data_IF_691475066773
#
_entry.id   IF_691475066773
#
_cell.length_a   1.000
_cell.length_b   1.000
_cell.length_c   1.000
_cell.angle_alpha   90.00
_cell.angle_beta   90.00
_cell.angle_gamma   90.00
#
_symmetry.space_group_name_H-M   'P 1'
#
loop_
_entity.id
_entity.type
_entity.pdbx_description
1 polymer ?
#
# COMPACT_ATOMS: atom_id res chain seq x y z
N UNK A 1 -25.11 12.82 7.73
CA UNK A 1 -23.77 12.19 8.31
C UNK A 1 -23.02 11.44 6.87
N UNK A 2 -21.76 11.29 7.21
CA UNK A 2 -21.23 10.09 6.15
C UNK A 2 -20.82 8.72 6.49
N UNK A 3 -20.85 7.92 6.06
CA UNK A 3 -21.22 6.82 6.55
C UNK A 3 -19.42 6.01 6.03
N UNK A 4 -18.87 6.00 6.85
CA UNK A 4 -17.22 5.58 6.02
C UNK A 4 -16.74 4.33 6.56
N UNK A 5 -16.17 3.03 6.06
CA UNK A 5 -16.25 1.87 6.13
C UNK A 5 -14.76 2.00 5.79
N UNK A 6 -13.83 1.60 7.24
CA UNK A 6 -12.68 0.95 6.86
C UNK A 6 -12.01 -0.61 7.04
N UNK A 7 -11.37 -1.28 6.12
CA UNK A 7 -11.27 -2.09 6.09
C UNK A 7 -9.82 -2.13 6.63
N UNK A 8 -9.17 -3.10 7.32
CA UNK A 8 -7.64 -3.48 8.52
C UNK A 8 -8.04 -2.75 9.24
N UNK A 9 -8.54 -2.61 9.72
CA UNK A 9 -9.03 -1.41 10.94
C UNK A 9 -8.27 -1.86 12.64
N UNK A 10 -7.60 -2.74 12.36
CA UNK A 10 -6.90 -3.31 13.84
C UNK A 10 -5.49 -3.11 13.25
N UNK A 11 -4.86 -3.08 11.80
CA UNK A 11 -3.74 -2.50 11.55
C UNK A 11 -3.26 -1.42 12.13
N UNK A 12 -2.29 -1.10 11.21
CA UNK A 12 -1.10 0.43 11.85
C UNK A 12 -2.03 1.47 11.13
N UNK A 13 -1.76 0.87 9.57
CA UNK A 13 -2.27 2.04 8.47
C UNK A 13 -4.39 2.33 8.92
N UNK A 14 -4.82 1.22 8.67
CA UNK A 14 -6.37 1.23 9.03
C UNK A 14 -6.71 1.74 9.91
N UNK A 15 -6.26 1.60 11.31
CA UNK A 15 -6.54 2.15 12.57
C UNK A 15 -5.97 3.62 12.64
N UNK A 16 -5.22 3.77 11.50
CA UNK A 16 -4.79 5.47 12.11
C UNK A 16 -5.50 6.01 11.39
N UNK A 17 -6.38 6.00 9.93
CA UNK A 17 -7.20 6.46 9.11
C UNK A 17 -8.72 6.22 9.71
N UNK A 18 -9.13 4.99 10.78
CA UNK A 18 -10.42 5.26 11.63
C UNK A 18 -9.92 6.18 12.70
N UNK A 19 -8.94 6.52 13.06
CA UNK A 19 -8.79 7.69 14.36
C UNK A 19 -8.72 9.03 13.52
N UNK A 20 -8.59 9.36 12.35
CA UNK A 20 -8.14 10.61 11.16
C UNK A 20 -10.03 10.81 11.29
N UNK A 21 -10.44 9.67 10.64
CA UNK A 21 -11.92 10.35 10.08
C UNK A 21 -12.79 10.33 11.39
N UNK A 22 -12.89 9.50 12.76
CA UNK A 22 -13.66 9.87 13.66
C UNK A 22 -13.62 11.24 14.17
N UNK A 23 -12.42 11.85 14.32
CA UNK A 23 -12.08 13.21 14.34
C UNK A 23 -12.92 14.26 13.61
N UNK A 24 -13.81 13.70 12.17
CA UNK A 24 -14.64 14.86 11.73
C UNK A 24 -15.65 14.32 12.42
N UNK A 25 -16.63 15.64 12.94
CA UNK A 25 -17.90 15.69 13.37
C UNK A 25 -19.20 15.11 12.62
N UNK A 26 -19.53 15.26 10.67
CA UNK A 26 -19.72 14.96 10.15
C UNK A 26 -19.38 13.06 9.56
N UNK A 27 -19.00 12.41 10.64
CA UNK A 27 -18.86 11.37 9.86
C UNK A 27 -18.50 10.08 11.04
N UNK A 28 -19.69 9.25 10.47
CA UNK A 28 -19.75 7.82 10.86
C UNK A 28 -18.48 7.24 10.30
N UNK A 29 -17.86 6.72 11.54
CA UNK A 29 -16.58 5.73 11.01
C UNK A 29 -17.40 3.98 11.33
N UNK A 30 -16.99 3.19 10.16
CA UNK A 30 -17.28 1.93 10.33
C UNK A 30 -16.14 0.94 10.59
N UNK A 31 -16.00 0.70 11.52
CA UNK A 31 -14.52 -0.41 11.19
C UNK A 31 -14.86 -1.99 11.15
N UNK A 32 -13.87 -2.17 9.80
CA UNK A 32 -14.05 -3.52 9.42
C UNK A 32 -13.16 -4.07 9.55
N UNK A 33 -12.96 -5.36 10.60
CA UNK A 33 -12.10 -6.18 11.28
C UNK A 33 -12.63 -7.34 11.03
N UNK A 34 -11.42 -8.38 10.84
CA UNK A 34 -11.71 -9.82 10.97
C UNK A 34 -12.57 -10.55 11.57
N UNK A 35 -12.73 -10.05 12.73
CA UNK A 35 -14.29 -10.24 13.35
C UNK A 35 -15.13 -9.71 13.18
N UNK A 36 -15.67 -9.22 12.68
CA UNK A 36 -16.53 -8.38 12.19
C UNK A 36 -17.01 -8.65 10.60
N UNK A 37 -15.83 -9.17 10.22
CA UNK A 37 -16.37 -10.12 8.71
C UNK A 37 -14.83 -10.11 8.03
N UNK A 38 -14.45 -11.41 7.83
CA UNK A 38 -13.50 -11.82 7.42
C UNK A 38 -13.28 -11.61 5.47
N UNK A 39 -12.45 -11.48 4.89
CA UNK A 39 -12.26 -11.35 3.96
C UNK A 39 -13.27 -12.38 3.00
N UNK A 40 -12.53 -13.64 3.42
CA UNK A 40 -13.40 -15.13 2.67
C UNK A 40 -15.11 -15.17 2.84
N UNK A 41 -15.28 -14.33 3.83
CA UNK A 41 -16.54 -14.56 3.96
C UNK A 41 -17.65 -13.07 3.28
N UNK A 42 -17.92 -13.23 2.15
CA UNK A 42 -18.39 -12.04 0.79
C UNK A 42 -19.81 -11.79 1.51
N UNK A 43 -20.60 -12.39 1.70
CA UNK A 43 -22.16 -12.59 3.05
C UNK A 43 -21.36 -11.67 4.26
N UNK A 44 -20.69 -11.97 4.84
CA UNK A 44 -20.32 -11.11 6.26
C UNK A 44 -19.76 -9.55 5.59
N UNK A 45 -19.10 -9.51 4.43
CA UNK A 45 -18.18 -8.18 4.16
C UNK A 45 -19.69 -7.49 3.57
N UNK A 46 -20.64 -8.59 2.79
CA UNK A 46 -21.67 -6.99 2.25
C UNK A 46 -22.22 -6.94 3.03
N UNK A 47 -23.30 -7.73 4.64
CA UNK A 47 -23.82 -7.12 5.60
C UNK A 47 -22.99 -6.07 6.33
N UNK A 48 -21.71 -6.09 6.71
CA UNK A 48 -21.08 -5.43 7.30
C UNK A 48 -20.74 -3.65 6.49
N UNK A 49 -21.15 -4.01 5.04
CA UNK A 49 -21.00 -2.84 4.24
C UNK A 49 -22.34 -1.69 3.95
N UNK A 50 -23.33 -2.92 4.66
CA UNK A 50 -24.66 -2.04 4.14
C UNK A 50 -24.92 -0.76 4.84
N UNK A 51 -25.43 0.17 4.13
CA UNK A 51 -25.40 1.75 4.53
C UNK A 51 -24.35 2.43 4.58
N UNK A 52 -22.82 2.29 3.78
CA UNK A 52 -21.80 2.87 3.84
C UNK A 52 -22.35 3.47 2.66
N UNK A 53 -21.40 4.95 2.86
CA UNK A 53 -21.32 5.62 1.66
C UNK A 53 -20.14 5.49 0.85
N UNK A 54 -19.14 5.56 1.58
CA UNK A 54 -17.54 5.42 1.33
C UNK A 54 -16.80 4.22 1.65
N UNK A 55 -16.53 3.37 1.06
CA UNK A 55 -15.23 2.34 1.66
C UNK A 55 -13.89 2.67 1.51
N UNK A 56 -12.97 2.68 2.41
CA UNK A 56 -11.73 2.97 2.52
C UNK A 56 -11.09 1.36 2.56
N UNK A 57 -10.77 0.57 1.25
CA UNK A 57 -10.23 -0.44 1.17
C UNK A 57 -8.49 -0.32 1.25
N UNK A 58 -8.18 -1.11 2.64
CA UNK A 58 -7.02 -1.00 3.12
C UNK A 58 -6.47 -2.65 3.15
N UNK A 59 -5.56 -3.04 1.80
CA UNK A 59 -5.45 -4.78 1.75
C UNK A 59 -5.13 -5.80 2.90
N UNK A 60 -5.65 -6.73 2.52
CA UNK A 60 -4.93 -7.78 3.45
C UNK A 60 -3.75 -8.01 3.56
N UNK A 61 -2.79 -9.04 4.38
CA UNK A 61 -1.82 -9.49 4.08
C UNK A 61 -1.56 -10.95 4.00
N UNK A 62 -0.24 -11.15 3.10
CA UNK A 62 -0.08 -12.56 2.69
C UNK A 62 -0.31 -12.31 0.99
N UNK A 63 -0.16 -14.09 0.82
CA UNK A 63 0.13 -14.38 -0.75
C UNK A 63 -0.56 -13.81 -1.71
N UNK A 64 -0.22 -12.98 -2.76
CA UNK A 64 -0.36 -12.03 -3.90
C UNK A 64 -1.72 -12.84 -4.06
N UNK A 65 -2.43 -14.01 -4.63
CA UNK A 65 -3.49 -14.58 -5.08
C UNK A 65 -4.28 -14.46 -4.09
N UNK A 66 -4.18 -15.02 -2.86
CA UNK A 66 -5.39 -14.52 -1.56
C UNK A 66 -5.69 -12.92 -1.61
N UNK A 67 -4.08 -11.99 -1.83
CA UNK A 67 -4.86 -10.66 -1.28
C UNK A 67 -5.64 -10.06 -2.52
N UNK A 68 -5.27 -10.88 -3.84
CA UNK A 68 -6.45 -10.35 -4.73
C UNK A 68 -7.58 -11.09 -4.57
N UNK A 69 -7.92 -12.27 -4.16
CA UNK A 69 -8.90 -12.51 -3.71
C UNK A 69 -9.82 -11.95 -3.27
N UNK A 70 -9.50 -11.31 -1.66
CA UNK A 70 -10.46 -10.73 -1.21
C UNK A 70 -10.58 -9.85 -1.40
N UNK A 71 -9.47 -8.59 -2.42
CA UNK A 71 -9.81 -7.71 -3.40
C UNK A 71 -11.10 -7.80 -4.09
N UNK A 72 -10.98 -8.97 -5.07
CA UNK A 72 -12.53 -8.76 -5.40
C UNK A 72 -13.63 -9.62 -5.02
N UNK A 73 -13.76 -9.95 -3.73
CA UNK A 73 -14.48 -10.02 -2.41
C UNK A 73 -14.77 -8.92 -1.65
N UNK A 74 -14.13 -8.23 -1.24
CA UNK A 74 -14.83 -6.25 -1.22
C UNK A 74 -15.05 -5.75 -2.10
N UNK A 75 -14.76 -5.93 -3.97
CA UNK A 75 -15.61 -5.43 -4.70
C UNK A 75 -17.25 -5.81 -4.90
N UNK A 76 -17.24 -7.03 -4.72
CA UNK A 76 -18.32 -7.68 -4.92
C UNK A 76 -19.72 -7.41 -3.66
N UNK A 77 -18.92 -7.66 -2.75
CA UNK A 77 -19.42 -6.97 -1.27
C UNK A 77 -19.79 -5.49 -1.62
N UNK A 78 -19.36 -4.38 -2.07
CA UNK A 78 -19.11 -2.99 -2.46
C UNK A 78 -20.51 -2.94 -2.79
N UNK A 79 -20.44 -3.59 -4.24
CA UNK A 79 -21.91 -3.48 -5.33
C UNK A 79 -22.67 -3.96 -4.74
N UNK A 80 -23.09 -5.27 -3.92
CA UNK A 80 -24.10 -5.86 -3.41
C UNK A 80 -24.72 -4.96 -2.31
N UNK A 81 -23.64 -4.12 -1.32
CA UNK A 81 -24.25 -3.14 -0.35
C UNK A 81 -24.51 -1.87 -1.02
N UNK A 82 -24.25 -1.47 -2.10
CA UNK A 82 -24.86 -0.12 -2.77
C UNK A 82 -23.93 0.70 -2.04
N UNK A 83 -22.50 0.37 -1.79
CA UNK A 83 -21.48 1.42 -2.08
C UNK A 83 -21.28 2.56 -2.63
N UNK A 84 -21.77 3.76 -2.28
CA UNK A 84 -21.11 5.05 -3.91
C UNK A 84 -19.69 4.78 -4.41
N UNK A 85 -18.73 5.11 -2.91
CA UNK A 85 -17.12 5.47 -3.93
C UNK A 85 -16.53 4.56 -2.38
N UNK A 86 -15.51 3.84 -3.17
CA UNK A 86 -13.98 3.40 -3.05
C UNK A 86 -12.48 4.41 -3.35
N UNK A 87 -11.97 4.06 -1.64
CA UNK A 87 -11.08 5.26 -1.67
C UNK A 87 -9.96 3.47 -1.95
N UNK A 88 -9.67 2.85 -2.66
CA UNK A 88 -8.44 1.86 -2.83
C UNK A 88 -7.15 2.36 -2.29
N UNK A 89 -6.44 1.63 -1.49
CA UNK A 89 -5.08 1.42 -1.38
C UNK A 89 -4.13 0.44 -2.50
N UNK A 90 -3.72 1.22 -3.60
CA UNK A 90 -3.04 0.96 -4.37
C UNK A 90 -1.21 1.26 -4.12
N UNK A 91 -0.85 1.07 -5.51
CA UNK A 91 0.70 1.03 -5.32
C UNK A 91 1.29 1.82 -6.75
N UNK A 92 1.99 2.90 -6.70
CA UNK A 92 2.80 3.91 -7.47
C UNK A 92 3.42 2.72 -8.89
N UNK A 93 3.95 1.60 -8.73
CA UNK A 93 4.02 0.61 -9.74
C UNK A 93 3.25 -0.23 -9.93
N UNK A 94 1.78 0.77 -10.50
CA UNK A 94 0.18 0.00 -10.57
C UNK A 94 0.44 -0.77 -12.25
N UNK A 95 1.09 -2.03 -12.60
CA UNK A 95 1.05 -2.36 -13.96
C UNK A 95 0.95 -3.94 -14.24
N UNK A 96 0.22 -4.91 -15.06
CA UNK A 96 0.00 -6.47 -15.10
C UNK A 96 1.50 -6.88 -15.42
N UNK A 97 2.09 -6.15 -15.62
CA UNK A 97 3.65 -6.89 -16.39
C UNK A 97 4.97 -6.32 -15.39
N UNK A 98 4.13 -5.74 -14.16
CA UNK A 98 5.34 -5.48 -13.18
C UNK A 98 6.38 -6.54 -12.53
N UNK A 99 7.32 -6.44 -12.40
CA UNK A 99 8.10 -7.68 -11.95
C UNK A 99 7.55 -8.12 -10.67
N UNK A 100 7.21 -6.69 -9.47
CA UNK A 100 6.33 -6.91 -8.55
C UNK A 100 5.00 -7.54 -8.52
N UNK A 101 4.99 -8.57 -7.71
CA UNK A 101 4.10 -9.35 -7.67
C UNK A 101 2.48 -8.48 -7.01
N UNK A 102 2.38 -7.50 -5.97
CA UNK A 102 1.49 -7.09 -5.21
C UNK A 102 1.24 -5.51 -6.28
N UNK A 103 2.70 -5.06 -7.28
CA UNK A 103 1.92 -4.59 -8.12
C UNK A 103 0.66 -4.70 -9.44
N UNK A 104 1.42 -6.24 -9.99
CA UNK A 104 -0.36 -6.72 -10.45
C UNK A 104 -1.04 -6.87 -10.07
N UNK A 105 -1.13 -7.32 -8.43
CA UNK A 105 -2.46 -6.90 -7.78
C UNK A 105 -3.14 -5.97 -7.54
N UNK A 106 -2.69 -5.04 -7.43
CA UNK A 106 -2.87 -3.45 -7.67
C UNK A 106 -3.51 -3.61 -9.57
N UNK A 107 -2.96 -3.90 -9.79
CA UNK A 107 -2.94 -3.84 -11.04
C UNK A 107 -4.81 -4.37 -11.51
N UNK A 108 -4.91 -5.13 -11.50
CA UNK A 108 -5.85 -6.03 -11.73
C UNK A 108 -7.07 -5.91 -10.59
N UNK A 109 -6.77 -5.51 -9.53
CA UNK A 109 -7.50 -4.75 -8.74
C UNK A 109 -8.72 -3.39 -9.12
N UNK A 110 -7.24 -2.65 -9.80
CA UNK A 110 -7.64 -1.41 -10.53
C UNK A 110 -8.87 -1.50 -11.41
N UNK A 111 -8.48 -2.46 -12.12
CA UNK A 111 -9.40 -2.90 -13.45
C UNK A 111 -10.49 -3.82 -13.00
N UNK A 112 -10.53 -3.98 -12.04
CA UNK A 112 -11.85 -4.57 -11.16
C UNK A 112 -12.98 -4.07 -11.32
N UNK A 113 -12.65 -3.00 -10.43
CA UNK A 113 -13.24 -1.90 -9.72
C UNK A 113 -13.57 -1.20 -10.78
N UNK A 114 -12.86 -0.65 -11.74
CA UNK A 114 -13.28 0.45 -12.78
C UNK A 114 -14.01 -0.40 -13.62
N UNK A 115 -14.60 -1.72 -13.28
CA UNK A 115 -15.84 -2.41 -14.46
C UNK A 115 -17.02 -2.57 -13.09
N UNK A 116 -17.13 -1.96 -12.25
CA UNK A 116 -18.60 -1.95 -11.22
C UNK A 116 -19.14 -0.22 -11.85
N UNK A 117 -19.93 -0.44 -11.55
CA UNK A 117 -21.09 1.34 -11.17
C UNK A 117 -20.36 1.73 -9.58
N UNK A 118 -19.06 1.97 -9.27
CA UNK A 118 -19.16 2.71 -8.17
C UNK A 118 -18.04 3.72 -8.92
N UNK A 119 -17.96 4.60 -7.62
CA UNK A 119 -16.86 6.13 -8.31
C UNK A 119 -15.19 5.63 -7.43
N UNK A 120 -14.50 5.34 -7.74
CA UNK A 120 -13.19 4.62 -7.48
C UNK A 120 -12.09 5.65 -7.57
N UNK A 121 -11.48 5.97 -6.02
CA UNK A 121 -10.09 6.61 -6.43
C UNK A 121 -9.02 6.19 -5.84
N UNK A 122 -7.96 5.42 -6.53
CA UNK A 122 -6.47 4.78 -6.20
C UNK A 122 -5.91 5.71 -5.46
N UNK A 123 -5.77 5.17 -4.32
CA UNK A 123 -4.04 6.09 -3.72
C UNK A 123 -3.12 5.52 -3.81
N UNK A 124 -2.41 5.62 -4.91
CA UNK A 124 -1.52 4.99 -5.50
C UNK A 124 -0.47 5.32 -4.16
N UNK A 125 0.42 4.68 -3.31
CA UNK A 125 1.16 4.88 -2.76
C UNK A 125 2.66 3.99 -2.71
N UNK A 126 3.65 4.69 -2.93
CA UNK A 126 5.03 4.22 -2.94
C UNK A 126 5.61 3.43 -1.79
N UNK A 127 6.48 2.67 -1.38
CA UNK A 127 7.34 1.96 -0.37
C UNK A 127 7.47 2.65 1.02
N UNK A 128 6.28 1.69 2.15
CA UNK A 128 5.94 2.61 3.41
C UNK A 128 7.65 1.92 3.46
N UNK A 129 7.94 4.01 3.98
CA UNK A 129 9.45 4.02 4.69
C UNK A 129 9.86 3.31 6.04
N UNK A 130 9.08 2.47 6.92
CA UNK A 130 8.42 1.23 7.87
C UNK A 130 8.76 0.11 7.52
N UNK A 131 8.26 -0.11 6.79
CA UNK A 131 8.12 -1.40 5.90
C UNK A 131 9.68 -1.12 5.30
N UNK A 132 10.39 -0.56 4.72
CA UNK A 132 11.58 -0.69 3.97
C UNK A 132 12.76 -0.79 5.18
N UNK A 133 12.70 0.34 6.04
CA UNK A 133 13.58 -0.03 7.06
C UNK A 133 13.94 -1.72 7.79
N UNK A 134 12.38 -2.51 8.09
CA UNK A 134 12.83 -3.64 8.27
C UNK A 134 12.98 -4.31 6.93
N UNK A 135 13.37 -4.31 5.78
CA UNK A 135 13.65 -4.64 4.68
C UNK A 135 15.65 -4.56 4.96
N UNK A 136 15.91 -3.34 5.03
CA UNK A 136 17.35 -2.79 5.08
C UNK A 136 17.66 -3.51 6.31
N UNK A 137 17.27 -3.81 7.49
CA UNK A 137 17.79 -4.81 8.29
C UNK A 137 17.63 -6.07 8.17
N UNK A 138 16.98 -6.80 7.44
CA UNK A 138 17.03 -7.99 6.11
C UNK A 138 17.82 -8.64 5.70
N UNK A 139 17.97 -7.42 5.20
CA UNK A 139 19.68 -7.28 4.01
C UNK A 139 20.83 -6.78 4.14
N UNK A 140 21.26 -6.52 5.58
CA UNK A 140 22.08 -5.99 5.99
C UNK A 140 22.80 -7.51 6.62
N UNK A 141 24.19 -7.23 6.06
CA UNK A 141 25.29 -8.32 6.56
C UNK A 141 26.58 -7.56 6.67
N UNK A 142 27.41 -7.61 8.02
CA UNK A 142 28.36 -6.80 8.54
C UNK A 142 28.41 -5.43 8.59
N UNK A 143 29.02 -4.62 7.35
CA UNK A 143 28.49 -2.80 7.47
C UNK A 143 28.17 -3.34 5.76
N UNK A 144 27.48 -4.28 5.31
CA UNK A 144 27.18 -3.55 3.96
C UNK A 144 25.33 -4.13 3.89
N UNK A 145 25.12 -2.85 3.07
CA UNK A 145 23.80 -3.39 2.44
C UNK A 145 23.34 -3.95 1.22
N UNK A 146 23.45 -5.06 1.19
CA UNK A 146 23.06 -5.90 0.30
C UNK A 146 21.79 -6.52 -0.44
N UNK A 147 21.28 -5.97 -1.94
CA UNK A 147 20.13 -5.76 -2.25
C UNK A 147 20.03 -5.55 -3.63
N UNK A 148 19.04 -6.79 -4.57
CA UNK A 148 19.23 -6.75 -5.79
C UNK A 148 18.58 -5.76 -6.76
N UNK A 149 18.48 -4.55 -6.15
CA UNK A 149 18.07 -3.21 -6.51
C UNK A 149 19.01 -2.53 -7.75
N UNK A 150 20.20 -2.89 -8.02
CA UNK A 150 21.24 -2.45 -8.64
C UNK A 150 20.92 -0.59 -8.87
N UNK A 151 20.66 0.57 -9.43
CA UNK A 151 21.02 1.44 -9.61
C UNK A 151 19.37 2.37 -9.28
N UNK A 152 18.67 1.29 -9.36
CA UNK A 152 17.16 2.20 -8.69
C UNK A 152 17.02 2.68 -7.75
N UNK A 153 15.91 3.68 -7.91
CA UNK A 153 15.81 4.65 -6.80
C UNK A 153 14.03 4.32 -6.30
N UNK A 154 13.79 4.78 -4.98
CA UNK A 154 12.54 5.06 -4.31
C UNK A 154 12.23 6.43 -3.73
N UNK A 155 10.62 6.37 -4.11
CA UNK A 155 10.27 7.71 -2.89
C UNK A 155 9.74 7.00 -1.92
N UNK A 156 10.58 6.40 -1.32
CA UNK A 156 9.76 5.86 0.20
C UNK A 156 9.19 7.12 1.20
N UNK A 157 7.69 6.67 1.07
CA UNK A 157 6.49 7.54 2.11
C UNK A 157 6.17 6.76 3.50
N UNK A 158 5.87 7.55 4.45
CA UNK A 158 5.76 6.88 5.53
C UNK A 158 4.02 6.77 5.61
N UNK A 159 3.79 5.90 6.51
CA UNK A 159 2.15 5.15 6.70
C UNK A 159 1.39 6.11 7.00
N UNK A 160 2.21 6.89 8.08
CA UNK A 160 1.06 8.21 8.73
C UNK A 160 1.23 9.17 7.00
N UNK A 161 1.59 9.42 6.32
CA UNK A 161 1.02 10.09 4.72
C UNK A 161 0.45 9.65 4.60
N UNK A 162 0.38 8.61 4.35
CA UNK A 162 -0.81 7.86 3.24
C UNK A 162 -1.68 7.40 4.30
N UNK A 163 -1.82 7.48 5.40
CA UNK A 163 -3.24 7.37 6.13
C UNK A 163 -3.62 8.77 5.80
N UNK A 164 -3.16 9.76 6.60
CA UNK A 164 -3.76 11.16 6.01
C UNK A 164 -4.10 11.51 4.49
N UNK A 165 -3.44 11.06 3.48
CA UNK A 165 -4.02 10.95 2.15
C UNK A 165 -5.25 9.96 2.13
N UNK A 166 -5.12 9.06 2.73
CA UNK A 166 -6.73 7.58 2.52
C UNK A 166 -7.71 8.63 3.46
N UNK A 167 -7.35 9.01 4.27
CA UNK A 167 -8.51 10.41 4.98
C UNK A 167 -8.96 10.99 4.20
N UNK A 168 -7.92 11.74 3.50
CA UNK A 168 -8.53 13.01 2.79
C UNK A 168 -9.68 12.68 1.51
N UNK A 169 -9.08 11.62 0.86
CA UNK A 169 -9.59 11.12 -0.11
C UNK A 169 -10.83 11.03 0.02
N UNK A 170 -10.72 10.18 1.04
CA UNK A 170 -12.80 9.40 1.69
C UNK A 170 -13.79 10.76 2.08
N UNK A 171 -12.74 12.11 2.32
CA UNK A 171 -13.74 13.09 3.02
C UNK A 171 -13.91 13.95 1.32
N UNK A 172 -13.34 13.99 0.62
CA UNK A 172 -12.94 15.04 -0.85
C UNK A 172 -12.59 14.35 -1.75
N UNK A 173 -13.04 13.19 -2.21
CA UNK A 173 -12.42 12.52 -3.63
C UNK A 173 -11.92 13.25 -4.61
N UNK A 174 -10.91 13.37 -5.24
CA UNK A 174 -9.87 13.34 -6.63
C UNK A 174 -10.51 13.02 -7.23
N UNK A 175 -10.86 13.46 -9.00
CA UNK A 175 -11.08 13.19 -10.03
C UNK A 175 -10.16 11.80 -10.89
N UNK A 176 -8.75 11.89 -10.12
CA UNK A 176 -7.82 10.94 -11.02
C UNK A 176 -7.44 10.22 -9.42
N UNK A 177 -6.80 9.48 -10.13
CA UNK A 177 -5.69 8.46 -8.94
C UNK A 177 -4.82 9.78 -8.28
N UNK A 178 -3.80 9.29 -7.24
CA UNK A 178 -3.20 9.83 -6.86
C UNK A 178 -2.00 9.09 -6.47
N UNK A 179 -0.67 9.29 -6.96
CA UNK A 179 0.59 9.11 -6.74
C UNK A 179 0.76 9.45 -5.30
N UNK A 180 1.53 8.99 -3.94
CA UNK A 180 1.89 9.30 -3.06
C UNK A 180 2.97 8.88 -2.63
N UNK A 181 4.33 9.87 -2.65
CA UNK A 181 5.50 9.62 -2.72
C UNK A 181 5.84 10.58 -1.10
N UNK A 182 7.30 10.17 -0.38
CA UNK A 182 8.17 11.05 0.30
C UNK A 182 8.40 12.74 -0.45
N UNK A 183 9.26 13.21 -0.02
CA UNK A 183 9.65 14.37 -0.73
C UNK A 183 10.80 13.91 -1.70
N UNK A 184 11.52 12.94 -1.99
CA UNK A 184 12.69 12.60 -2.34
C UNK A 184 12.53 11.02 -2.85
N UNK A 185 13.55 10.81 -3.90
CA UNK A 185 13.54 9.34 -4.71
C UNK A 185 15.54 8.99 -4.05
N UNK A 186 15.04 8.19 -3.10
CA UNK A 186 16.64 7.81 -3.09
C UNK A 186 17.27 6.73 -3.56
N UNK A 187 18.58 6.87 -3.97
CA UNK A 187 19.19 5.61 -4.14
C UNK A 187 19.94 4.74 -3.06
N UNK A 188 19.93 3.33 -3.55
CA UNK A 188 20.19 2.35 -2.60
C UNK A 188 21.66 2.44 -1.84
N UNK A 189 22.64 3.73 -2.39
CA UNK A 189 23.90 4.01 -1.57
C UNK A 189 23.42 5.12 -0.67
N UNK A 190 22.53 6.15 -1.21
CA UNK A 190 22.05 7.21 0.20
C UNK A 190 21.50 6.34 1.07
N UNK A 191 20.44 5.04 0.64
CA UNK A 191 19.91 4.53 1.80
C UNK A 191 20.90 3.81 3.09
N UNK A 192 21.63 3.31 2.18
CA UNK A 192 22.96 2.58 3.23
C UNK A 192 23.63 3.24 4.17
N UNK A 193 23.84 4.54 3.37
CA UNK A 193 24.96 5.98 4.19
C UNK A 193 24.32 6.10 5.17
N UNK A 194 23.53 6.52 5.67
CA UNK A 194 22.32 7.03 6.43
C UNK A 194 22.23 5.99 7.88
N UNK A 195 22.30 4.86 7.49
CA UNK A 195 23.04 3.98 8.70
C UNK A 195 24.51 3.33 8.73
N UNK A 196 24.92 3.95 8.16
CA UNK A 196 26.59 4.14 8.37
C UNK A 196 26.78 2.77 7.48
N UNK A 197 26.23 2.13 6.47
CA UNK A 197 26.47 0.91 5.27
C UNK A 197 26.96 1.45 4.02
N UNK A 198 27.59 0.45 3.50
CA UNK A 198 28.14 0.47 2.11
C UNK A 198 27.26 -0.10 1.46
N UNK A 199 26.09 0.02 0.59
CA UNK A 199 25.59 -0.81 -0.69
C UNK A 199 26.25 -1.51 -1.45
N UNK A 200 26.28 -2.67 -1.37
CA UNK A 200 26.42 -3.48 -2.68
C UNK A 200 25.53 -4.31 -3.37
N UNK A 201 25.27 -3.92 -4.30
CA UNK A 201 24.51 -4.75 -5.73
C UNK A 201 25.08 -5.99 -5.58
N UNK A 202 23.77 -6.60 -5.79
CA UNK A 202 23.86 -8.36 -5.50
C UNK A 202 22.64 -8.99 -6.64
N UNK A 203 23.05 -10.03 -7.28
CA UNK A 203 21.88 -11.02 -8.09
C UNK A 203 20.70 -11.06 -7.30
N UNK A 204 19.81 -11.30 -7.54
CA UNK A 204 18.61 -11.95 -7.05
C UNK A 204 18.37 -13.57 -6.96
N UNK A 205 19.50 -13.94 -7.15
CA UNK A 205 20.02 -15.43 -6.77
C UNK A 205 20.54 -15.57 -5.10
N UNK A 206 21.48 -14.55 -4.92
CA UNK A 206 21.88 -14.38 -4.22
C UNK A 206 21.55 -13.45 -2.94
N UNK A 207 20.58 -12.77 -3.36
CA UNK A 207 19.60 -12.19 -2.31
C UNK A 207 18.18 -13.21 -1.83
N UNK A 208 18.00 -14.07 -2.55
CA UNK A 208 17.05 -15.22 -2.74
C UNK A 208 17.74 -16.04 -1.34
N UNK A 209 19.15 -16.76 -1.69
CA UNK A 209 19.85 -17.34 -0.68
C UNK A 209 20.28 -17.02 0.42
N UNK A 210 20.09 -15.55 0.58
CA UNK A 210 20.34 -14.96 1.84
C UNK A 210 18.99 -14.71 2.66
N UNK A 211 18.15 -14.93 1.97
CA UNK A 211 16.80 -14.89 2.48
C UNK A 211 16.23 -16.19 3.04
N UNK A 212 17.07 -17.49 2.21
CA UNK A 212 16.52 -18.89 2.66
C UNK A 212 16.67 -19.12 4.36
N UNK A 213 15.32 -19.75 5.07
CA UNK A 213 15.77 -20.30 6.86
C UNK A 213 15.63 -18.89 7.21
N UNK A 214 15.49 -17.63 6.84
CA UNK A 214 15.07 -16.62 7.39
C UNK A 214 13.78 -15.91 7.29
N UNK A 215 13.38 -16.42 6.05
CA UNK A 215 11.94 -16.08 5.30
C UNK A 215 10.81 -17.19 4.82
N UNK A 216 9.89 -17.22 4.77
CA UNK A 216 8.99 -18.35 3.84
C UNK A 216 9.52 -18.31 2.50
N UNK A 217 9.17 -18.75 1.71
CA UNK A 217 9.65 -19.11 0.15
C UNK A 217 8.79 -17.93 -0.42
N UNK A 218 7.53 -18.03 0.21
CA UNK A 218 6.69 -16.48 -0.59
C UNK A 218 7.21 -15.06 -0.22
N UNK A 219 7.42 -14.77 0.62
CA UNK A 219 8.24 -13.59 1.02
C UNK A 219 9.49 -13.29 0.47
N UNK A 220 10.44 -14.48 0.61
CA UNK A 220 11.56 -14.31 -0.23
C UNK A 220 11.20 -13.48 -1.79
N UNK A 221 10.45 -14.85 -2.16
CA UNK A 221 9.76 -14.21 -3.54
C UNK A 221 9.34 -12.70 -4.07
N UNK A 222 8.39 -12.78 -3.01
CA UNK A 222 8.00 -10.85 -2.56
C UNK A 222 8.76 -9.83 -2.99
N UNK A 223 9.56 -10.04 -1.86
CA UNK A 223 10.95 -9.01 -1.87
C UNK A 223 11.86 -9.40 -2.89
N UNK A 224 12.13 -10.22 -3.44
CA UNK A 224 13.33 -10.34 -4.50
C UNK A 224 12.52 -9.15 -5.77
N UNK A 225 11.30 -9.75 -5.96
CA UNK A 225 10.14 -9.30 -6.89
C UNK A 225 10.15 -7.74 -6.98
N UNK A 226 9.66 -7.31 -5.85
CA UNK A 226 9.82 -5.43 -5.45
C UNK A 226 11.39 -4.85 -5.55
N UNK A 227 12.20 -5.78 -5.39
CA UNK A 227 13.58 -5.25 -6.03
C UNK A 227 13.66 -5.10 -7.01
N UNK A 228 13.37 -5.84 -7.95
CA UNK A 228 13.24 -6.18 -9.33
C UNK A 228 12.67 -5.05 -10.21
N UNK A 229 11.37 -4.55 -9.49
CA UNK A 229 10.70 -3.64 -9.89
C UNK A 229 11.50 -2.30 -9.61
N UNK A 230 11.84 -1.63 -8.49
CA UNK A 230 13.00 -0.95 -8.24
C UNK A 230 13.85 -0.51 -9.09
N UNK A 231 14.65 -2.17 -9.35
CA UNK A 231 15.90 -2.04 -10.61
C UNK A 231 15.61 -2.10 -11.57
N UNK A 232 14.21 -1.95 -12.24
CA UNK A 232 13.24 -1.60 -13.23
C UNK A 232 13.01 -0.10 -13.45
N UNK A 233 13.19 0.92 -12.58
CA UNK A 233 12.84 2.75 -12.15
C UNK A 233 11.75 2.53 -12.32
N UNK A 234 10.86 1.23 -11.31
CA UNK A 234 9.59 1.54 -11.41
C UNK A 234 8.52 2.50 -9.95
N UNK A 235 9.99 2.92 -9.27
CA UNK A 235 9.66 3.38 -7.99
C UNK A 235 10.40 5.43 -7.83
N UNK A 236 10.96 5.70 -8.96
CA UNK A 236 11.71 7.02 -9.15
C UNK A 236 10.77 7.57 -9.96
N UNK A 237 9.60 8.02 -8.66
CA UNK A 237 8.64 9.00 -8.81
C UNK A 237 8.56 10.11 -7.44
N UNK A 238 8.48 11.38 -7.52
CA UNK A 238 8.10 11.67 -6.51
C UNK A 238 7.37 13.20 -6.65
N UNK A 239 6.12 12.86 -5.93
CA UNK A 239 4.63 14.03 -6.27
C UNK A 239 4.42 14.87 -4.65
N UNK A 240 3.71 16.10 -4.89
CA UNK A 240 3.30 17.00 -4.30
C UNK A 240 2.31 16.71 -3.31
N UNK A 241 1.37 15.13 -3.75
CA UNK A 241 0.39 14.87 -3.85
C UNK A 241 0.02 14.58 -1.93
N UNK A 242 1.30 14.62 -1.02
CA UNK A 242 1.18 14.29 0.44
C UNK A 242 0.37 15.81 0.65
N UNK A 243 1.05 17.22 0.58
CA UNK A 243 1.06 18.55 1.13
C UNK A 243 -0.26 18.84 0.10
N UNK A 244 -0.56 18.59 -0.95
CA UNK A 244 -1.33 19.22 -1.67
C UNK A 244 -3.14 18.74 -1.53
N UNK A 245 -3.02 17.56 -0.59
CA UNK A 245 -4.10 16.63 0.16
C UNK A 245 -4.33 16.53 1.26
N UNK A 246 -3.23 17.04 1.92
CA UNK A 246 -3.74 16.98 3.53
C UNK A 246 -3.12 18.77 3.94
N UNK A 247 -2.49 19.59 3.14
CA UNK A 247 -2.18 20.69 3.84
C UNK A 247 -0.97 20.67 4.25
N UNK A 248 0.12 19.69 4.34
CA UNK A 248 1.35 19.81 5.63
C UNK A 248 2.07 19.01 4.38
N UNK A 249 3.30 19.29 4.69
CA UNK A 249 4.42 18.32 3.71
C UNK A 249 4.63 16.86 4.11
N UNK A 250 5.02 16.11 2.80
CA UNK A 250 5.39 14.69 2.90
C UNK A 250 6.81 14.70 3.99
N UNK A 251 6.68 14.12 5.08
CA UNK A 251 7.50 13.30 6.14
C UNK A 251 8.75 12.99 4.74
N UNK A 252 9.73 13.73 5.45
CA UNK A 252 11.16 12.62 5.16
C UNK A 252 11.45 11.45 5.25
N UNK A 253 11.44 10.60 4.84
CA UNK A 253 12.37 8.56 4.86
C UNK A 253 13.39 8.64 5.56
N UNK A 254 14.44 9.72 5.52
CA UNK A 254 15.52 9.59 6.24
C UNK A 254 16.19 10.84 7.33
#
# INVERSE_FOLDING_TARGET
MTRIAVTGARGRLGGQVCSLLAAEPSVEVVPVTRAVADYDDAPALTRALVGTDTLVLVSSDGEAERVLQHHLNLAAATVAAGVGHVVLLSSVDVDRDSPFCYARVNALTEAALAELRVDVTAVRASIFTEFYAGLVELATVGAELRLPAGDGRVGLVSREDVGRVLAACALAPPARPVDVTGPAALSMDRVAATRGLTYVPVSEAEFAAHLAGRETPWWSYAYTSMFGSIRAQRWDIVTDAVERLTGQPATPAL
#
